data_IF_812817068372
#
_entry.id   IF_812817068372
#
_cell.length_a   1.000
_cell.length_b   1.000
_cell.length_c   1.000
_cell.angle_alpha   90.00
_cell.angle_beta   90.00
_cell.angle_gamma   90.00
#
_symmetry.space_group_name_H-M   'P 1'
#
loop_
_entity.id
_entity.type
_entity.pdbx_description
1 polymer ?
#
# COMPACT_ATOMS: atom_id res chain seq x y z
N UNK A 1 -5.24 -6.11 9.71
CA UNK A 1 -6.42 -5.35 9.64
C UNK A 1 -7.33 -5.57 10.61
N UNK A 2 -7.89 -6.48 11.10
CA UNK A 2 -8.80 -7.05 11.71
C UNK A 2 -8.99 -5.80 12.56
N UNK A 3 -8.29 -5.24 13.07
CA UNK A 3 -8.57 -4.43 14.81
C UNK A 3 -9.02 -2.75 13.87
N UNK A 4 -8.34 -2.47 13.06
CA UNK A 4 -8.75 -1.27 12.08
C UNK A 4 -10.49 -1.35 11.47
N UNK A 5 -10.68 -2.50 11.10
CA UNK A 5 -12.04 -2.36 10.13
C UNK A 5 -12.99 -2.75 11.64
N UNK A 6 -12.42 -3.19 12.71
CA UNK A 6 -13.74 -2.88 13.61
C UNK A 6 -13.65 -1.60 14.42
N UNK A 7 -12.89 -0.94 14.53
CA UNK A 7 -12.76 0.49 15.43
C UNK A 7 -14.03 1.07 13.98
N UNK A 8 -13.52 0.67 12.90
CA UNK A 8 -14.31 1.50 11.69
C UNK A 8 -15.90 1.00 11.86
N UNK A 9 -16.29 0.00 12.24
CA UNK A 9 -17.10 -1.04 12.29
C UNK A 9 -17.81 -0.51 13.53
N UNK A 10 -17.56 0.12 14.70
CA UNK A 10 -17.46 0.26 15.76
C UNK A 10 -18.26 1.46 15.27
N UNK A 11 -17.40 2.40 15.18
CA UNK A 11 -17.43 3.91 14.52
C UNK A 11 -19.10 4.34 14.15
N UNK A 12 -19.22 3.57 12.77
CA UNK A 12 -20.16 3.44 11.84
C UNK A 12 -21.37 3.19 12.87
N UNK A 13 -21.54 2.41 13.46
CA UNK A 13 -22.94 1.78 14.49
C UNK A 13 -23.06 2.61 15.57
N UNK A 14 -22.02 3.08 15.94
CA UNK A 14 -22.21 4.80 16.71
C UNK A 14 -23.22 5.25 16.31
N UNK A 15 -22.65 5.83 15.09
CA UNK A 15 -23.35 7.14 14.17
C UNK A 15 -24.33 6.68 13.78
N UNK A 16 -25.06 5.28 13.76
CA UNK A 16 -26.12 4.65 13.49
C UNK A 16 -26.05 4.72 11.56
N UNK A 17 -24.96 4.50 11.47
CA UNK A 17 -24.53 4.42 9.58
C UNK A 17 -24.61 2.73 9.49
N UNK A 18 -25.97 2.35 9.67
CA UNK A 18 -25.75 0.59 9.34
C UNK A 18 -25.64 -0.16 7.88
N UNK A 19 -26.04 0.86 6.99
CA UNK A 19 -26.21 0.27 5.57
C UNK A 19 -23.93 0.76 5.39
N UNK A 20 -23.82 1.34 6.22
CA UNK A 20 -22.15 1.47 5.58
C UNK A 20 -21.29 0.73 5.84
N UNK A 21 -20.39 0.32 5.09
CA UNK A 21 -19.11 -0.50 4.93
C UNK A 21 -17.83 -0.28 5.34
N UNK A 22 -17.43 -0.78 6.78
CA UNK A 22 -16.20 -0.09 6.38
C UNK A 22 -14.91 -0.37 5.48
N UNK A 23 -15.52 -0.98 4.48
CA UNK A 23 -14.19 -0.71 3.49
C UNK A 23 -14.52 0.43 2.41
N UNK A 24 -15.91 0.93 2.77
CA UNK A 24 -15.82 2.22 2.07
C UNK A 24 -15.17 3.81 2.83
N UNK A 25 -14.34 3.41 3.59
CA UNK A 25 -13.42 4.36 4.36
C UNK A 25 -12.26 3.93 4.94
N UNK A 26 -11.82 2.08 4.82
CA UNK A 26 -10.16 1.58 3.99
C UNK A 26 -9.94 0.82 3.88
N UNK A 27 -9.32 0.81 2.94
CA UNK A 27 -9.34 -0.48 1.33
C UNK A 27 -7.51 -0.62 1.64
N UNK A 28 -7.43 -2.00 1.92
CA UNK A 28 -6.28 -2.49 1.62
C UNK A 28 -5.63 -2.79 0.11
N UNK A 29 -4.25 -2.54 -0.92
CA UNK A 29 -4.29 -3.32 -2.35
C UNK A 29 -3.20 -3.88 -1.82
N UNK A 30 -2.52 -4.28 -3.05
CA UNK A 30 -1.09 -5.05 -3.48
C UNK A 30 -1.41 -5.14 -5.04
N UNK A 31 0.27 -4.79 -5.41
CA UNK A 31 0.32 -4.81 -6.90
C UNK A 31 0.62 -6.46 -7.36
N UNK A 32 0.38 -6.38 -8.75
CA UNK A 32 0.37 -8.06 -9.52
C UNK A 32 0.58 -7.59 -10.83
N UNK A 33 1.30 -8.39 -11.45
CA UNK A 33 1.42 -8.38 -13.16
C UNK A 33 0.80 -9.58 -12.99
N UNK A 34 0.71 -9.71 -14.52
CA UNK A 34 0.13 -11.17 -15.74
C UNK A 34 0.98 -11.01 -17.02
N UNK A 35 1.16 -11.47 -17.34
CA UNK A 35 1.85 -11.09 -18.99
C UNK A 35 1.28 -12.65 -20.05
N UNK A 36 1.37 -12.27 -21.36
CA UNK A 36 0.43 -13.27 -21.98
C UNK A 36 1.16 -13.85 -23.20
N UNK A 37 2.76 -13.03 -23.49
CA UNK A 37 3.67 -13.81 -24.76
C UNK A 37 4.15 -14.52 -24.28
N UNK A 38 4.78 -15.48 -24.83
CA UNK A 38 5.58 -16.44 -25.34
C UNK A 38 6.99 -16.46 -25.37
N UNK A 39 8.13 -15.91 -25.00
CA UNK A 39 9.55 -16.35 -25.49
C UNK A 39 10.18 -16.44 -23.94
N UNK A 40 9.93 -17.15 -23.01
CA UNK A 40 10.62 -17.54 -22.05
C UNK A 40 11.21 -18.92 -22.24
N UNK A 41 12.02 -19.26 -22.34
CA UNK A 41 13.03 -21.17 -22.47
C UNK A 41 12.12 -21.82 -21.12
N UNK A 42 11.47 -23.08 -21.53
CA UNK A 42 11.27 -23.64 -21.05
C UNK A 42 12.44 -23.89 -19.59
N UNK A 43 11.77 -24.18 -18.38
CA UNK A 43 12.28 -24.18 -17.08
C UNK A 43 13.49 -25.30 -17.17
N UNK A 44 14.75 -25.68 -16.90
CA UNK A 44 15.48 -26.57 -17.44
C UNK A 44 15.55 -27.74 -15.89
N UNK A 45 15.04 -27.31 -14.76
CA UNK A 45 14.89 -27.80 -13.72
C UNK A 45 13.84 -28.79 -12.92
N UNK A 46 14.06 -30.15 -12.92
CA UNK A 46 13.02 -31.06 -11.94
C UNK A 46 12.29 -30.87 -10.62
N UNK A 47 11.63 -29.53 -10.60
CA UNK A 47 11.06 -28.81 -9.72
C UNK A 47 9.90 -29.75 -9.64
N UNK A 48 9.74 -30.13 -8.28
CA UNK A 48 7.90 -30.24 -7.83
C UNK A 48 7.12 -29.53 -8.44
N UNK A 49 6.18 -30.67 -9.22
CA UNK A 49 4.74 -29.73 -10.02
C UNK A 49 4.17 -28.43 -9.32
N UNK A 50 4.00 -28.64 -7.88
CA UNK A 50 3.32 -27.82 -6.83
C UNK A 50 4.51 -27.04 -6.26
N UNK A 51 5.65 -26.66 -7.02
CA UNK A 51 5.87 -25.99 -6.40
C UNK A 51 5.82 -24.01 -6.60
N UNK A 52 5.53 -23.12 -6.05
CA UNK A 52 5.20 -21.84 -6.02
C UNK A 52 6.04 -21.16 -7.31
N UNK A 53 7.37 -21.48 -7.92
CA UNK A 53 7.74 -21.07 -8.61
C UNK A 53 7.37 -21.57 -9.92
N UNK A 54 7.18 -23.01 -9.97
CA UNK A 54 6.48 -23.95 -10.98
C UNK A 54 5.23 -22.91 -11.22
N UNK A 55 4.22 -22.92 -10.17
CA UNK A 55 2.67 -22.53 -10.10
C UNK A 55 2.99 -20.73 -11.07
N UNK A 56 3.93 -19.68 -10.21
CA UNK A 56 4.06 -18.44 -10.70
C UNK A 56 4.98 -18.61 -12.59
N UNK A 57 5.47 -19.78 -12.98
CA UNK A 57 5.75 -19.50 -14.20
C UNK A 57 4.66 -20.34 -14.51
N UNK A 58 4.16 -21.54 -14.54
CA UNK A 58 2.82 -21.40 -15.05
C UNK A 58 1.89 -20.76 -15.49
N UNK A 59 1.18 -19.91 -14.26
CA UNK A 59 0.22 -18.48 -14.40
C UNK A 59 0.49 -17.53 -15.11
N UNK A 60 2.02 -17.23 -15.09
CA UNK A 60 2.81 -16.15 -16.13
C UNK A 60 2.02 -15.18 -14.97
N UNK A 61 2.07 -14.97 -13.67
CA UNK A 61 1.12 -14.01 -12.49
C UNK A 61 2.34 -14.00 -11.73
N UNK A 62 2.65 -13.00 -10.80
CA UNK A 62 3.73 -12.47 -9.97
C UNK A 62 3.30 -11.10 -8.96
N UNK A 63 3.88 -11.39 -7.97
CA UNK A 63 3.26 -9.92 -6.88
C UNK A 63 4.80 -8.90 -7.75
N UNK A 64 4.19 -7.47 -8.23
CA UNK A 64 5.25 -6.34 -8.34
C UNK A 64 5.42 -6.07 -6.55
N UNK A 65 6.79 -6.31 -6.50
CA UNK A 65 6.96 -5.51 -4.84
C UNK A 65 6.83 -4.41 -4.79
N UNK A 66 5.95 -4.34 -3.60
CA UNK A 66 6.12 -2.68 -2.87
C UNK A 66 7.26 -2.39 -1.81
N UNK A 67 7.92 -1.84 -2.25
CA UNK A 67 9.27 -1.71 -1.58
C UNK A 67 9.01 0.02 -1.24
N UNK A 68 7.99 1.14 -1.63
CA UNK A 68 7.76 2.13 -1.40
C UNK A 68 7.48 2.32 0.61
N UNK A 69 7.77 3.56 1.06
CA UNK A 69 7.60 4.08 2.17
C UNK A 69 7.49 5.29 2.15
N UNK A 70 6.30 5.62 1.93
CA UNK A 70 6.13 6.87 2.02
C UNK A 70 4.23 7.05 2.14
N UNK A 71 3.63 7.91 2.33
CA UNK A 71 2.63 8.81 2.40
C UNK A 71 2.07 9.97 2.04
N UNK A 72 0.67 10.31 1.18
CA UNK A 72 0.27 11.23 0.66
C UNK A 72 -0.74 11.65 1.81
N UNK A 73 -0.97 13.52 2.01
CA UNK A 73 -2.09 13.40 2.99
C UNK A 73 -2.89 14.58 2.00
N UNK A 74 -4.14 14.17 2.39
CA UNK A 74 -4.86 16.10 1.67
C UNK A 74 -4.22 16.16 0.32
N UNK A 75 -3.38 15.60 -0.81
CA UNK A 75 -2.91 16.26 -2.02
C UNK A 75 -2.23 17.43 -1.46
N UNK A 76 -2.00 17.98 -0.50
CA UNK A 76 -0.97 18.50 -0.03
C UNK A 76 -0.04 18.70 0.54
N UNK A 77 0.52 17.89 1.44
CA UNK A 77 1.87 17.17 2.14
C UNK A 77 2.14 15.69 1.77
N UNK A 78 3.08 15.25 1.38
CA UNK A 78 4.19 14.16 1.62
C UNK A 78 4.87 13.82 2.21
N UNK A 79 5.50 12.02 2.86
CA UNK A 79 5.80 12.03 3.64
C UNK A 79 7.13 10.73 2.78
N UNK A 80 8.40 10.64 2.52
CA UNK A 80 8.53 9.65 1.95
C UNK A 80 10.14 9.28 2.48
N UNK A 81 10.37 8.26 2.78
CA UNK A 81 11.43 7.85 3.37
C UNK A 81 12.32 6.40 3.27
N UNK A 82 12.58 5.89 4.33
CA UNK A 82 13.15 4.56 4.32
C UNK A 82 12.85 3.31 5.39
N UNK A 83 11.67 4.08 6.20
CA UNK A 83 10.82 3.39 7.34
C UNK A 83 9.86 2.71 6.94
N UNK A 84 9.44 1.45 7.33
CA UNK A 84 8.77 1.12 7.45
C UNK A 84 7.42 0.83 8.20
N UNK A 85 5.99 0.45 8.42
CA UNK A 85 5.10 0.78 8.99
C UNK A 85 5.18 -0.16 10.09
N UNK A 86 6.18 -0.42 10.78
CA UNK A 86 6.29 -1.56 11.72
C UNK A 86 7.20 -1.26 12.84
N UNK A 87 7.11 -1.95 14.00
CA UNK A 87 7.54 -1.41 14.81
C UNK A 87 9.70 -1.08 14.63
N UNK A 88 10.22 -2.33 13.82
CA UNK A 88 11.22 -2.24 13.63
C UNK A 88 11.85 -0.45 13.12
N UNK A 89 11.33 -0.36 11.94
CA UNK A 89 11.23 1.11 11.85
C UNK A 89 11.03 2.45 12.65
N UNK A 90 9.60 2.26 13.04
CA UNK A 90 8.95 3.32 13.85
C UNK A 90 9.33 3.29 15.37
N UNK A 91 10.42 2.37 16.19
CA UNK A 91 10.76 2.47 17.21
C UNK A 91 11.73 3.40 17.66
N UNK A 92 12.59 3.76 17.06
CA UNK A 92 13.94 4.48 16.91
C UNK A 92 15.14 4.37 17.63
N UNK A 93 14.80 2.93 18.08
CA UNK A 93 15.88 2.17 18.91
C UNK A 93 16.36 1.07 18.23
N UNK A 94 15.65 1.07 16.81
CA UNK A 94 16.32 -0.63 16.46
C UNK A 94 16.76 -0.08 15.51
N UNK A 95 16.18 -0.19 14.00
CA UNK A 95 16.61 -0.03 12.66
C UNK A 95 16.78 2.00 12.54
N UNK A 96 18.43 2.11 12.10
CA UNK A 96 18.27 3.65 11.76
C UNK A 96 17.26 4.09 10.75
N UNK A 97 16.58 4.98 10.82
CA UNK A 97 15.48 5.29 9.09
C UNK A 97 15.78 6.99 9.34
N UNK A 98 15.38 7.26 7.69
CA UNK A 98 15.55 8.79 7.76
C UNK A 98 14.27 8.69 7.09
N UNK A 99 13.68 9.75 7.18
CA UNK A 99 12.11 10.76 5.89
C UNK A 99 12.40 12.05 5.90
N UNK A 100 11.90 12.27 4.62
CA UNK A 100 11.27 13.81 4.33
C UNK A 100 10.10 14.09 4.56
N UNK A 101 9.48 15.07 5.26
CA UNK A 101 8.33 15.55 4.65
C UNK A 101 8.23 17.03 4.57
N UNK A 102 7.55 17.03 3.06
CA UNK A 102 7.18 18.34 2.32
C UNK A 102 5.30 18.71 2.26
N UNK A 103 5.87 20.07 1.55
CA UNK A 103 4.51 20.55 1.32
C UNK A 103 4.67 21.74 0.41
N UNK A 104 3.50 22.28 0.13
CA UNK A 104 3.85 23.26 -1.30
C UNK A 104 2.94 24.51 -0.36
N UNK A 105 3.70 25.77 0.17
CA UNK A 105 2.74 26.96 0.63
C UNK A 105 1.70 27.54 0.23
N UNK A 106 1.87 27.42 -0.96
CA UNK A 106 0.70 28.37 -1.80
C UNK A 106 -0.02 27.37 -2.18
N UNK A 107 -0.40 25.60 -1.92
CA UNK A 107 -0.78 24.99 -3.22
C UNK A 107 -1.56 23.83 -1.78
N UNK A 108 -2.32 24.62 -0.87
CA UNK A 108 -3.05 24.11 0.59
C UNK A 108 -4.43 24.78 0.00
N UNK A 109 -5.17 24.39 1.07
CA UNK A 109 -6.66 24.72 1.52
C UNK A 109 -6.78 25.86 1.97
N UNK A 110 -5.87 26.12 2.64
CA UNK A 110 -5.92 27.37 3.58
C UNK A 110 -5.13 28.17 2.84
N UNK A 111 -4.04 28.37 1.56
CA UNK A 111 -3.85 28.93 1.49
C UNK A 111 -3.76 29.98 -0.48
N UNK A 112 -5.09 28.83 -1.07
CA UNK A 112 -6.25 28.82 -1.90
C UNK A 112 -7.42 28.69 -2.51
N UNK A 113 -7.82 29.40 -3.50
CA UNK A 113 -9.15 29.59 -3.50
C UNK A 113 -9.84 28.34 -4.28
N UNK A 114 -9.43 27.46 -3.54
CA UNK A 114 -9.74 25.99 -4.26
C UNK A 114 -8.76 24.83 -3.91
N UNK A 115 -9.02 23.44 -4.46
CA UNK A 115 -8.39 22.32 -3.56
C UNK A 115 -6.85 22.23 -3.97
N UNK A 116 -5.97 21.40 -3.48
CA UNK A 116 -4.64 21.48 -4.12
C UNK A 116 -4.59 20.80 -5.61
N UNK A 117 -3.83 21.50 -6.39
CA UNK A 117 -4.15 20.42 -8.13
C UNK A 117 -2.67 19.69 -7.62
N UNK A 118 -2.07 18.59 -6.69
CA UNK A 118 -1.24 17.57 -6.68
C UNK A 118 -0.63 17.58 -8.50
#
# INVERSE_FOLDING_TARGET
>A
MSMMYKIIADALRKEGLDDAHPQDYLNFYCLGKREVTAEVPAPTSHSNENSPLRLAQKFRRFMIYVHSKGMIIDDEFVLIGSANINQRSLDGLRDTEIAMGAYQPHHSWAGSQGPPRG
#
